data_IF_838642470989
#
_entry.id   IF_838642470989
#
_cell.length_a   1.000
_cell.length_b   1.000
_cell.length_c   1.000
_cell.angle_alpha   90.00
_cell.angle_beta   90.00
_cell.angle_gamma   90.00
#
_symmetry.space_group_name_H-M   'P 1'
#
loop_
_entity.id
_entity.type
_entity.pdbx_description
1 polymer ?
#
# COMPACT_ATOMS: atom_id res chain seq x y z
N UNK A 1 -23.51 -14.74 14.20
CA UNK A 1 -22.86 -15.97 13.39
C UNK A 1 -21.78 -15.07 13.13
N UNK A 2 -20.22 -16.13 12.48
CA UNK A 2 -19.33 -15.79 12.09
C UNK A 2 -19.02 -15.17 10.96
N UNK A 3 -17.98 -14.20 11.34
CA UNK A 3 -17.68 -13.19 10.26
C UNK A 3 -16.50 -13.76 9.19
N UNK A 4 -15.71 -14.87 9.77
CA UNK A 4 -14.73 -15.77 8.02
C UNK A 4 -15.53 -15.87 7.18
N UNK A 5 -16.62 -15.98 7.12
CA UNK A 5 -17.23 -16.30 5.83
C UNK A 5 -17.23 -15.26 4.86
N UNK A 6 -17.56 -14.14 5.88
CA UNK A 6 -17.51 -13.19 4.77
C UNK A 6 -16.56 -12.02 4.14
N UNK A 7 -15.64 -12.74 4.84
CA UNK A 7 -13.86 -12.14 4.74
C UNK A 7 -13.41 -13.62 3.43
N UNK A 8 -14.11 -14.42 3.54
CA UNK A 8 -13.69 -15.53 2.49
C UNK A 8 -14.30 -15.37 1.08
N UNK A 9 -15.22 -14.78 1.48
CA UNK A 9 -16.24 -13.85 0.20
C UNK A 9 -15.48 -12.94 -0.75
N UNK A 10 -14.96 -12.26 0.41
CA UNK A 10 -14.25 -10.90 -0.31
C UNK A 10 -12.89 -11.60 -1.16
N UNK A 11 -12.17 -12.77 -0.30
CA UNK A 11 -11.02 -13.41 -1.07
C UNK A 11 -11.74 -13.70 -2.12
N UNK A 12 -12.51 -14.37 -2.34
CA UNK A 12 -13.14 -14.54 -4.11
C UNK A 12 -12.90 -13.68 -5.22
N UNK A 13 -13.20 -12.63 -4.66
CA UNK A 13 -13.66 -11.43 -5.79
C UNK A 13 -12.00 -10.70 -5.58
N UNK A 14 -11.00 -10.71 -4.31
CA UNK A 14 -9.93 -10.84 -4.66
C UNK A 14 -9.01 -10.49 -5.41
N UNK A 15 -8.60 -11.63 -6.04
CA UNK A 15 -7.92 -12.45 -7.64
C UNK A 15 -8.50 -11.28 -8.85
N UNK A 16 -10.16 -11.35 -9.48
CA UNK A 16 -10.55 -10.11 -9.99
C UNK A 16 -9.88 -8.64 -9.88
N UNK A 17 -9.80 -8.26 -8.58
CA UNK A 17 -9.57 -7.16 -8.05
C UNK A 17 -8.20 -6.68 -8.26
N UNK A 18 -7.78 -7.63 -7.87
CA UNK A 18 -6.14 -7.37 -8.07
C UNK A 18 -5.23 -7.06 -9.54
N UNK A 19 -5.88 -8.23 -10.73
CA UNK A 19 -5.34 -8.00 -11.86
C UNK A 19 -6.07 -6.73 -12.75
N UNK A 20 -7.35 -6.01 -12.40
CA UNK A 20 -7.99 -4.59 -12.78
C UNK A 20 -7.25 -3.68 -11.88
N UNK A 21 -5.70 -3.96 -11.55
CA UNK A 21 -4.86 -2.86 -10.69
C UNK A 21 -5.07 -2.29 -9.52
N UNK A 22 -6.34 -3.12 -8.52
CA UNK A 22 -6.46 -3.54 -7.21
C UNK A 22 -7.70 -1.76 -6.91
N UNK A 23 -8.06 -1.36 -8.17
CA UNK A 23 -8.81 0.08 -8.18
C UNK A 23 -10.84 -0.48 -7.22
N UNK A 24 -10.48 -1.97 -7.10
CA UNK A 24 -11.99 -2.73 -6.82
C UNK A 24 -11.29 -3.23 -5.07
N UNK A 25 -10.66 -3.13 -4.78
CA UNK A 25 -10.69 -3.28 -3.14
C UNK A 25 -10.98 -2.23 -2.19
N UNK A 26 -10.95 -0.82 -2.40
CA UNK A 26 -11.59 -0.24 -1.73
C UNK A 26 -13.11 -0.28 -1.06
N UNK A 27 -14.48 -1.11 -2.85
CA UNK A 27 -15.34 -1.02 -2.57
C UNK A 27 -15.28 -2.62 -1.88
N UNK A 28 -14.33 -3.62 -1.88
CA UNK A 28 -14.80 -4.50 -1.05
C UNK A 28 -14.71 -4.28 0.64
N UNK A 29 -13.52 -3.72 0.58
CA UNK A 29 -13.18 -3.46 2.52
C UNK A 29 -14.36 -2.67 2.76
N UNK A 30 -15.37 -1.10 1.91
CA UNK A 30 -16.44 -1.27 2.40
C UNK A 30 -17.45 -2.57 2.73
N UNK A 31 -17.33 -3.02 1.55
CA UNK A 31 -18.68 -4.43 1.90
C UNK A 31 -18.53 -5.40 3.51
N UNK A 32 -17.36 -5.69 3.10
CA UNK A 32 -16.49 -6.24 4.13
C UNK A 32 -16.86 -5.24 5.85
N UNK A 33 -16.83 -4.38 5.73
CA UNK A 33 -16.73 -3.30 6.81
C UNK A 33 -18.41 -3.18 7.27
N UNK A 34 -19.28 -2.92 6.08
CA UNK A 34 -21.03 -3.19 6.22
C UNK A 34 -21.64 -4.62 6.39
N UNK A 35 -20.84 -5.74 6.19
CA UNK A 35 -20.76 -6.70 7.06
C UNK A 35 -20.75 -7.20 8.22
N UNK A 36 -19.29 -6.59 8.66
CA UNK A 36 -19.08 -6.37 9.63
C UNK A 36 -20.08 -5.65 10.97
N UNK A 37 -20.58 -4.54 10.17
CA UNK A 37 -22.15 -3.90 10.96
C UNK A 37 -23.23 -5.10 11.43
N UNK A 38 -23.47 -5.81 10.53
CA UNK A 38 -24.34 -6.51 10.03
C UNK A 38 -24.09 -8.15 10.73
N UNK A 39 -23.60 -8.39 11.49
CA UNK A 39 -23.17 -9.80 11.85
C UNK A 39 -22.59 -9.75 12.99
N UNK A 40 -21.85 -9.07 13.24
CA UNK A 40 -21.09 -8.94 14.35
C UNK A 40 -21.51 -7.42 15.57
N UNK A 41 -21.66 -7.47 16.13
CA UNK A 41 -21.64 -5.62 17.47
C UNK A 41 -19.83 -5.50 17.08
N UNK A 42 -19.97 -4.65 16.06
CA UNK A 42 -18.72 -4.11 15.69
C UNK A 42 -17.84 -2.99 17.10
N UNK A 43 -16.91 -3.51 17.13
CA UNK A 43 -15.93 -2.70 18.15
C UNK A 43 -15.20 -2.36 17.41
N UNK A 44 -14.65 -1.47 17.04
CA UNK A 44 -13.55 -0.87 17.10
C UNK A 44 -12.13 -1.26 17.38
N UNK A 45 -11.24 -1.90 17.03
CA UNK A 45 -9.65 -2.14 17.73
C UNK A 45 -9.49 -1.44 18.91
N UNK A 46 -9.44 -1.79 20.15
CA UNK A 46 -9.04 -0.82 21.40
C UNK A 46 -8.46 -0.88 21.78
N UNK A 47 -7.41 0.13 20.83
CA UNK A 47 -5.84 -0.29 20.69
C UNK A 47 -5.30 1.39 20.45
N UNK A 48 -4.29 2.11 21.13
CA UNK A 48 -4.12 3.30 21.09
C UNK A 48 -3.77 3.63 20.28
N UNK A 49 -3.06 2.88 19.31
CA UNK A 49 -2.61 3.06 17.52
C UNK A 49 -3.84 3.33 16.76
N UNK A 50 -5.24 2.50 17.17
CA UNK A 50 -5.93 3.13 15.97
C UNK A 50 -6.78 4.19 16.49
N UNK A 51 -6.83 4.70 17.84
CA UNK A 51 -7.28 6.57 18.14
C UNK A 51 -6.12 7.50 17.59
N UNK A 52 -5.02 7.17 17.62
CA UNK A 52 -3.91 8.40 17.22
C UNK A 52 -4.36 8.35 15.40
N UNK A 53 -4.11 6.68 14.91
CA UNK A 53 -4.74 6.47 13.71
C UNK A 53 -5.62 7.34 13.20
N UNK A 54 -6.65 7.29 13.94
CA UNK A 54 -7.97 7.80 13.61
C UNK A 54 -7.17 9.59 13.62
N UNK A 55 -6.86 10.12 14.54
CA UNK A 55 -6.54 11.31 14.92
C UNK A 55 -5.88 11.78 14.25
N UNK A 56 -4.72 10.87 13.10
CA UNK A 56 -3.98 11.29 11.76
C UNK A 56 -5.20 11.82 10.82
N UNK A 57 -5.93 10.76 10.59
CA UNK A 57 -6.91 11.09 9.53
C UNK A 57 -8.40 11.84 9.55
N UNK A 58 -8.66 12.37 10.83
CA UNK A 58 -9.43 13.48 11.35
C UNK A 58 -8.17 14.63 10.86
N UNK A 59 -6.95 14.88 11.24
CA UNK A 59 -6.52 15.83 11.14
C UNK A 59 -5.67 15.87 9.34
N UNK A 60 -5.90 15.15 8.73
CA UNK A 60 -5.63 15.19 7.38
C UNK A 60 -7.13 15.51 6.85
N UNK A 61 -8.11 15.36 7.29
CA UNK A 61 -9.92 15.92 6.62
C UNK A 61 -9.63 17.09 7.10
N UNK A 62 -9.27 17.59 8.40
CA UNK A 62 -9.24 18.67 8.36
C UNK A 62 -8.40 19.76 7.78
N UNK A 63 -7.28 19.47 7.08
CA UNK A 63 -6.54 19.94 6.31
C UNK A 63 -7.11 20.38 5.39
N UNK A 64 -7.86 19.81 4.69
CA UNK A 64 -8.65 19.98 3.46
C UNK A 64 -9.54 21.76 3.27
N UNK A 65 -10.04 22.07 4.58
CA UNK A 65 -10.21 23.38 4.94
C UNK A 65 -9.23 24.35 4.07
N UNK A 66 -7.86 24.39 3.99
CA UNK A 66 -7.08 25.55 3.90
C UNK A 66 -6.44 24.50 2.46
N UNK A 67 -6.76 23.36 1.76
CA UNK A 67 -6.04 23.09 0.38
C UNK A 67 -6.35 23.95 -0.67
N UNK A 68 -5.49 24.04 -1.29
CA UNK A 68 -5.72 24.38 -2.51
C UNK A 68 -6.92 24.19 -3.52
N UNK A 69 -8.01 24.66 -4.04
CA UNK A 69 -9.24 23.68 -4.93
C UNK A 69 -10.02 23.77 -3.89
N UNK A 70 -10.11 23.89 -2.49
CA UNK A 70 -11.14 23.36 -2.36
C UNK A 70 -12.42 22.13 -3.01
N UNK A 71 -12.33 20.98 -2.96
CA UNK A 71 -12.96 20.30 -3.88
C UNK A 71 -14.67 20.10 -3.56
N UNK A 72 -15.50 20.13 -4.61
CA UNK A 72 -16.93 19.47 -3.89
C UNK A 72 -16.66 18.54 -2.97
N UNK A 73 -18.04 18.48 -2.87
CA UNK A 73 -17.71 17.22 -1.04
C UNK A 73 -18.03 16.06 -2.84
N UNK A 74 -18.94 16.10 -3.65
CA UNK A 74 -19.65 15.34 -4.71
C UNK A 74 -19.84 15.72 -5.58
N UNK A 75 -19.67 15.50 -7.13
CA UNK A 75 -19.90 15.75 -8.52
C UNK A 75 -21.08 15.01 -9.09
N UNK A 76 -21.64 15.20 -9.96
CA UNK A 76 -22.23 14.42 -11.28
C UNK A 76 -23.39 13.57 -10.12
N UNK A 77 -23.96 12.87 -11.10
CA UNK A 77 -25.42 12.39 -10.27
C UNK A 77 -25.66 10.85 -10.75
N UNK A 78 -26.02 10.23 -9.59
CA UNK A 78 -26.03 8.61 -9.30
C UNK A 78 -26.74 8.13 -10.70
N UNK A 79 -27.86 9.23 -11.10
CA UNK A 79 -29.12 8.37 -12.26
C UNK A 79 -28.05 8.85 -13.53
N UNK A 80 -26.97 10.04 -13.73
CA UNK A 80 -26.35 9.56 -14.89
C UNK A 80 -24.76 8.68 -14.93
N UNK A 81 -25.07 8.14 -13.90
CA UNK A 81 -23.84 7.04 -13.84
C UNK A 81 -22.70 7.61 -13.64
N UNK A 82 -22.82 9.39 -13.44
CA UNK A 82 -20.86 10.05 -13.47
C UNK A 82 -20.96 10.64 -11.79
N UNK A 83 -22.08 9.74 -10.74
CA UNK A 83 -21.22 10.23 -9.40
C UNK A 83 -19.82 10.10 -9.11
N UNK A 84 -19.16 10.98 -8.45
CA UNK A 84 -17.91 10.90 -8.05
C UNK A 84 -18.38 11.80 -7.04
N UNK A 85 -17.34 10.91 -5.35
CA UNK A 85 -16.77 11.62 -4.10
C UNK A 85 -15.50 12.06 -4.39
N UNK A 86 -15.55 13.58 -4.89
CA UNK A 86 -14.55 14.82 -4.76
C UNK A 86 -13.50 14.89 -3.99
N UNK A 87 -14.27 15.54 -2.74
CA UNK A 87 -14.03 15.21 -1.23
C UNK A 87 -13.00 13.84 -0.75
N UNK A 88 -11.55 13.84 -1.00
CA UNK A 88 -10.23 12.60 -0.07
C UNK A 88 -10.72 12.77 1.43
N UNK A 89 -11.09 13.65 1.78
CA UNK A 89 -11.75 13.54 3.29
C UNK A 89 -12.25 12.60 4.06
N UNK A 90 -13.45 12.54 2.78
CA UNK A 90 -14.98 11.51 3.01
C UNK A 90 -14.28 10.27 2.54
N UNK A 91 -13.23 9.87 1.48
CA UNK A 91 -13.26 8.44 1.21
C UNK A 91 -12.18 7.78 2.16
N UNK A 92 -11.12 9.19 2.56
CA UNK A 92 -9.95 8.85 3.54
C UNK A 92 -10.44 8.02 4.73
N UNK A 93 -11.55 8.61 5.38
CA UNK A 93 -12.53 8.37 6.87
C UNK A 93 -13.19 7.62 6.69
N UNK A 94 -14.00 7.23 5.50
CA UNK A 94 -15.26 5.85 5.17
C UNK A 94 -14.18 4.37 5.32
N UNK A 95 -13.08 4.87 4.31
CA UNK A 95 -12.05 3.90 4.34
C UNK A 95 -11.70 3.13 5.56
N UNK A 96 -11.00 3.97 6.48
CA UNK A 96 -10.38 3.97 7.49
C UNK A 96 -11.35 3.27 8.89
N UNK A 97 -12.93 3.54 8.66
CA UNK A 97 -13.63 3.16 9.29
C UNK A 97 -13.97 1.60 8.77
N UNK A 98 -14.15 1.41 7.27
CA UNK A 98 -14.46 0.21 7.41
C UNK A 98 -13.41 -1.18 7.10
N UNK A 99 -12.14 -0.40 7.21
CA UNK A 99 -10.92 -1.49 7.47
C UNK A 99 -10.58 -1.22 8.70
N UNK A 100 -11.30 -0.94 9.50
CA UNK A 100 -10.90 -0.75 11.32
C UNK A 100 -11.79 -1.49 11.82
N UNK A 101 -13.61 -1.32 11.08
CA UNK A 101 -14.45 -2.61 11.45
C UNK A 101 -14.50 -4.16 10.90
N UNK A 102 -13.73 -3.95 9.42
CA UNK A 102 -12.98 -5.36 9.10
C UNK A 102 -12.02 -6.26 9.86
N UNK A 103 -10.96 -5.28 10.51
CA UNK A 103 -9.83 -6.04 11.15
C UNK A 103 -10.46 -6.37 12.63
N UNK A 104 -11.01 -5.24 13.53
CA UNK A 104 -11.70 -5.26 14.35
C UNK A 104 -12.97 -6.56 15.07
N UNK A 105 -13.79 -6.96 13.51
CA UNK A 105 -14.26 -8.17 13.37
C UNK A 105 -13.15 -9.39 13.63
N UNK A 106 -12.28 -9.29 12.65
CA UNK A 106 -11.46 -10.45 12.39
C UNK A 106 -11.08 -11.08 13.68
N UNK A 107 -10.53 -9.69 14.16
CA UNK A 107 -9.79 -9.60 15.73
C UNK A 107 -10.66 -10.82 16.60
N UNK A 108 -12.04 -10.98 16.75
CA UNK A 108 -13.28 -11.69 17.20
C UNK A 108 -14.23 -12.80 17.01
N UNK A 109 -13.50 -12.94 15.33
CA UNK A 109 -14.54 -14.12 15.10
C UNK A 109 -13.64 -15.14 15.47
N UNK A 110 -14.76 -16.15 15.08
CA UNK A 110 -14.29 -17.75 15.56
C UNK A 110 -13.35 -18.04 14.78
N UNK A 111 -12.64 -18.68 14.51
CA UNK A 111 -11.97 -19.43 14.04
C UNK A 111 -12.68 -20.75 12.84
N UNK A 112 -12.07 -20.11 11.46
CA UNK A 112 -12.59 -20.29 10.65
C UNK A 112 -11.95 -21.43 9.26
N UNK A 113 -11.51 -22.63 10.13
CA UNK A 113 -11.01 -23.66 8.76
C UNK A 113 -10.66 -23.58 6.90
N UNK A 114 -12.21 -23.39 6.74
CA UNK A 114 -12.83 -23.35 5.79
C UNK A 114 -12.40 -21.79 4.84
N UNK A 115 -12.78 -20.77 5.83
CA UNK A 115 -12.40 -19.70 5.15
C UNK A 115 -10.99 -19.41 4.93
N UNK A 116 -10.05 -19.90 5.90
CA UNK A 116 -9.05 -19.73 5.91
C UNK A 116 -7.96 -20.40 4.57
N UNK A 117 -8.91 -21.53 4.02
CA UNK A 117 -8.65 -22.16 3.15
C UNK A 117 -8.79 -21.41 1.64
N UNK A 118 -10.01 -20.93 1.63
CA UNK A 118 -10.62 -20.07 0.98
C UNK A 118 -9.33 -19.02 0.60
N UNK A 119 -8.89 -18.59 1.62
CA UNK A 119 -8.23 -17.31 1.46
C UNK A 119 -6.86 -17.31 0.84
N UNK A 120 -6.41 -18.88 1.02
CA UNK A 120 -4.94 -19.35 0.74
C UNK A 120 -5.15 -19.89 -0.97
N UNK A 121 -6.39 -20.57 -1.18
CA UNK A 121 -6.22 -20.77 -2.62
C UNK A 121 -6.20 -19.57 -3.48
N UNK A 122 -7.06 -18.30 -2.98
CA UNK A 122 -7.38 -17.08 -3.88
C UNK A 122 -5.60 -16.37 -3.91
N UNK A 123 -5.53 -16.32 -3.10
CA UNK A 123 -4.24 -15.60 -3.02
C UNK A 123 -3.23 -16.46 -4.07
N UNK A 124 -3.06 -17.43 -3.94
CA UNK A 124 -2.77 -19.32 -5.43
C UNK A 124 -3.15 -18.45 -6.45
N UNK A 125 -4.57 -18.32 -6.35
CA UNK A 125 -5.62 -17.87 -8.22
C UNK A 125 -4.78 -16.76 -8.19
N UNK A 126 -4.51 -15.80 -7.74
CA UNK A 126 -4.28 -13.98 -7.64
C UNK A 126 -2.69 -14.18 -8.60
N UNK A 127 -1.87 -15.09 -7.89
CA UNK A 127 -0.57 -15.16 -8.05
C UNK A 127 -0.46 -15.18 -10.02
N UNK A 128 -1.27 -16.89 -9.91
CA UNK A 128 -0.88 -17.10 -11.53
C UNK A 128 -1.55 -16.22 -12.08
N UNK A 129 -2.74 -15.15 -11.94
CA UNK A 129 -3.71 -14.63 -12.64
C UNK A 129 -2.91 -13.31 -13.15
N UNK A 130 -1.72 -12.77 -12.19
CA UNK A 130 -1.06 -11.34 -12.19
C UNK A 130 -0.20 -11.54 -13.32
N UNK A 131 0.62 -13.00 -13.00
CA UNK A 131 1.65 -13.56 -13.77
C UNK A 131 1.09 -13.51 -15.53
N UNK A 132 0.25 -14.45 -15.45
CA UNK A 132 -0.70 -14.36 -16.93
C UNK A 132 -0.89 -13.40 -17.45
N UNK A 133 -1.69 -12.38 -17.22
CA UNK A 133 -2.30 -11.04 -17.48
C UNK A 133 -0.63 -9.80 -17.96
N UNK A 134 0.09 -10.31 -17.24
CA UNK A 134 1.39 -9.37 -17.46
C UNK A 134 1.89 -10.42 -18.93
N UNK A 135 2.22 -11.75 -18.93
CA UNK A 135 2.41 -12.30 -20.11
C UNK A 135 2.05 -12.10 -21.09
N UNK A 136 0.76 -12.04 -21.13
CA UNK A 136 -0.23 -11.53 -22.20
C UNK A 136 -0.87 -10.31 -22.16
N UNK A 137 0.09 -9.77 -21.68
CA UNK A 137 -0.64 -8.07 -21.59
C UNK A 137 -0.79 -7.57 -23.17
N UNK A 138 0.34 -7.74 -24.05
CA UNK A 138 -0.19 -6.91 -25.38
C UNK A 138 -1.36 -7.78 -26.12
N UNK A 139 -1.44 -8.93 -26.37
CA UNK A 139 -2.68 -9.69 -27.11
C UNK A 139 -3.66 -9.53 -26.17
N UNK A 140 -3.91 -9.31 -24.87
CA UNK A 140 -5.27 -8.92 -24.31
C UNK A 140 -5.23 -7.68 -24.23
N UNK A 141 -4.26 -6.64 -23.84
CA UNK A 141 -5.03 -5.18 -24.13
C UNK A 141 -5.38 -5.00 -25.82
N UNK A 142 -4.78 -5.69 -26.31
CA UNK A 142 -5.44 -5.22 -28.21
C UNK A 142 -6.44 -5.67 -28.68
N UNK A 143 -6.86 -6.90 -27.57
CA UNK A 143 -8.08 -7.86 -28.16
C UNK A 143 -9.59 -6.99 -27.52
N UNK A 144 -8.99 -6.46 -26.16
CA UNK A 144 -10.03 -5.84 -25.25
C UNK A 144 -10.02 -4.52 -25.90
N UNK A 145 -9.24 -3.31 -25.49
CA UNK A 145 -9.26 -1.92 -26.37
C UNK A 145 -8.91 -1.55 -27.85
N UNK A 146 -8.33 -2.47 -28.91
CA UNK A 146 -8.41 -2.50 -30.37
C UNK A 146 -7.10 -1.51 -30.29
N UNK A 147 -7.33 -0.55 -31.15
CA UNK A 147 -6.01 0.50 -31.36
C UNK A 147 -6.18 1.35 -30.60
N UNK A 148 -7.06 1.76 -29.39
CA UNK A 148 -7.59 2.84 -29.06
C UNK A 148 -6.16 3.18 -27.90
N UNK A 149 -4.92 4.37 -28.57
CA UNK A 149 -3.64 4.10 -27.74
C UNK A 149 -3.48 4.56 -26.00
N UNK A 150 -4.88 5.43 -26.09
CA UNK A 150 -5.14 5.96 -24.50
C UNK A 150 -5.78 4.84 -23.91
N UNK A 151 -6.75 3.66 -24.06
CA UNK A 151 -7.23 2.83 -23.23
C UNK A 151 -6.02 1.83 -23.33
N UNK A 152 -5.01 1.76 -24.15
CA UNK A 152 -4.10 1.06 -24.31
C UNK A 152 -3.05 1.53 -22.72
N UNK A 153 -2.89 2.75 -23.25
CA UNK A 153 -1.70 2.65 -21.52
C UNK A 153 -2.34 2.70 -20.90
N UNK A 154 -3.62 3.28 -20.42
CA UNK A 154 -4.71 2.95 -18.68
C UNK A 154 -4.73 1.46 -18.63
N UNK A 155 -4.78 0.55 -19.43
CA UNK A 155 -4.78 -0.76 -19.41
C UNK A 155 -3.77 -1.28 -19.21
N UNK A 156 -2.23 -1.03 -19.46
CA UNK A 156 -0.90 -1.16 -19.42
C UNK A 156 -0.38 -0.91 -17.96
N UNK A 157 -0.69 0.45 -17.37
CA UNK A 157 -0.60 1.16 -15.99
C UNK A 157 -1.43 0.23 -14.97
N UNK A 158 -2.76 -0.66 -15.49
CA UNK A 158 -3.66 -1.35 -14.90
C UNK A 158 -2.68 -2.55 -13.93
N UNK A 159 -1.95 -3.10 -15.14
CA UNK A 159 -1.21 -4.20 -15.22
C UNK A 159 -0.21 -3.75 -13.97
N UNK A 160 0.88 -2.81 -14.56
CA UNK A 160 1.39 -2.67 -13.54
C UNK A 160 1.37 -2.23 -12.12
N UNK A 161 0.40 -1.63 -12.17
CA UNK A 161 -0.71 -1.83 -10.57
C UNK A 161 -0.60 -2.99 -10.06
N UNK A 162 -1.25 -3.88 -10.78
CA UNK A 162 -1.66 -5.35 -10.26
C UNK A 162 -0.25 -6.45 -9.75
N UNK A 163 0.93 -6.03 -10.40
CA UNK A 163 2.24 -6.35 -9.62
C UNK A 163 2.31 -5.68 -8.27
N UNK A 164 2.27 -4.54 -7.89
CA UNK A 164 2.21 -4.32 -6.27
C UNK A 164 1.12 -4.85 -5.49
N UNK A 165 0.46 -5.62 -6.27
CA UNK A 165 -0.87 -6.21 -5.35
C UNK A 165 -0.55 -7.75 -5.31
N UNK A 166 0.29 -7.86 -6.21
CA UNK A 166 1.12 -9.25 -6.17
C UNK A 166 1.72 -9.27 -5.12
N UNK A 167 3.07 -8.02 -5.44
CA UNK A 167 3.85 -7.85 -4.11
C UNK A 167 3.47 -8.03 -2.59
N UNK A 168 1.89 -7.54 -2.43
CA UNK A 168 1.45 -7.48 -1.30
C UNK A 168 1.20 -9.23 -1.09
N UNK A 169 0.32 -9.75 -2.01
CA UNK A 169 0.00 -10.94 -1.73
C UNK A 169 1.23 -11.86 -1.25
N UNK A 170 2.06 -11.89 -1.73
CA UNK A 170 3.71 -12.97 -1.51
C UNK A 170 3.71 -13.21 -0.34
N UNK A 171 4.08 -11.94 0.55
CA UNK A 171 4.49 -12.38 1.86
C UNK A 171 3.56 -13.29 2.93
N UNK A 172 2.22 -13.35 2.38
CA UNK A 172 1.20 -14.08 2.68
C UNK A 172 1.48 -15.58 1.84
N UNK A 173 1.26 -15.70 0.98
CA UNK A 173 1.52 -16.70 0.43
C UNK A 173 2.74 -17.98 0.46
N UNK A 174 3.98 -17.12 0.32
CA UNK A 174 5.01 -17.72 -0.12
C UNK A 174 5.43 -18.74 1.56
N UNK A 175 5.22 -17.61 2.88
CA UNK A 175 5.58 -18.42 4.32
C UNK A 175 4.75 -20.14 4.02
N UNK A 176 3.32 -19.27 3.89
CA UNK A 176 2.14 -20.75 3.79
C UNK A 176 2.68 -22.04 2.87
N UNK A 177 3.12 -22.04 2.04
CA UNK A 177 3.39 -22.75 1.20
C UNK A 177 4.40 -23.51 1.79
N UNK A 178 5.84 -23.04 2.22
CA UNK A 178 7.25 -23.08 2.68
C UNK A 178 6.80 -24.37 4.26
N UNK A 179 5.46 -23.56 4.74
CA UNK A 179 5.44 -24.15 6.13
C UNK A 179 4.45 -25.26 6.23
N UNK A 180 3.43 -25.22 5.00
CA UNK A 180 2.41 -26.02 4.85
C UNK A 180 2.41 -27.42 3.74
N UNK A 181 3.21 -27.10 3.14
CA UNK A 181 2.81 -28.31 1.99
C UNK A 181 4.18 -28.84 1.95
N UNK A 182 4.95 -28.99 3.12
CA UNK A 182 5.93 -30.14 3.40
C UNK A 182 7.26 -29.88 2.26
N UNK A 183 7.16 -30.92 1.31
CA UNK A 183 8.24 -31.13 0.45
C UNK A 183 7.84 -30.49 -0.99
N UNK A 184 7.02 -30.18 -1.26
CA UNK A 184 6.37 -29.57 -2.25
C UNK A 184 6.35 -28.21 -2.16
N UNK A 185 6.33 -27.63 -1.31
CA UNK A 185 5.88 -26.16 -0.51
C UNK A 185 6.75 -25.21 -0.64
N UNK A 186 7.99 -25.41 -0.21
CA UNK A 186 9.32 -24.82 -0.32
C UNK A 186 10.09 -24.38 -2.22
N UNK A 187 9.71 -25.84 -2.52
CA UNK A 187 9.85 -25.47 -4.63
C UNK A 187 8.99 -24.72 -5.03
N UNK A 188 7.39 -25.14 -4.66
CA UNK A 188 7.02 -24.10 -5.36
C UNK A 188 6.60 -22.43 -4.74
N UNK A 189 7.25 -21.90 -3.45
CA UNK A 189 7.42 -20.56 -3.23
C UNK A 189 8.98 -20.62 -3.49
N UNK A 190 9.81 -21.05 -3.52
CA UNK A 190 10.82 -20.64 -4.73
C UNK A 190 10.61 -20.36 -6.10
N UNK A 191 9.75 -21.25 -6.82
CA UNK A 191 9.20 -21.55 -8.25
C UNK A 191 8.44 -19.72 -8.20
N UNK A 192 7.19 -19.97 -6.90
CA UNK A 192 6.77 -18.20 -7.27
C UNK A 192 7.56 -17.34 -6.93
N UNK A 193 8.48 -17.21 -6.66
CA UNK A 193 9.00 -15.77 -6.26
C UNK A 193 9.98 -16.03 -7.10
N UNK A 194 10.45 -16.48 -7.86
CA UNK A 194 11.91 -16.63 -8.84
C UNK A 194 11.08 -15.77 -9.69
N UNK A 195 9.54 -16.34 -10.15
CA UNK A 195 9.38 -16.47 -11.58
C UNK A 195 8.43 -14.53 -11.22
N UNK A 196 8.02 -14.17 -9.75
CA UNK A 196 7.74 -12.67 -9.95
C UNK A 196 8.51 -11.74 -9.83
N UNK A 197 9.80 -12.29 -9.51
CA UNK A 197 10.86 -11.42 -9.56
C UNK A 197 11.43 -11.64 -11.03
N UNK A 198 11.32 -12.20 -11.76
CA UNK A 198 11.81 -12.83 -13.10
C UNK A 198 10.66 -11.20 -13.86
N UNK A 199 9.34 -11.83 -13.79
CA UNK A 199 8.47 -10.89 -14.57
C UNK A 199 8.70 -8.87 -14.36
N UNK A 200 8.99 -9.39 -12.67
CA UNK A 200 8.94 -7.57 -12.14
C UNK A 200 10.32 -7.16 -12.92
N UNK A 201 11.15 -8.03 -13.37
CA UNK A 201 12.86 -7.41 -13.77
C UNK A 201 11.81 -7.11 -15.74
N UNK A 202 11.43 -8.11 -15.99
CA UNK A 202 11.52 -8.12 -17.48
C UNK A 202 10.29 -6.73 -18.18
N UNK A 203 9.48 -6.77 -17.03
CA UNK A 203 8.23 -5.75 -17.11
C UNK A 203 8.61 -4.21 -17.06
N UNK A 204 9.93 -4.24 -15.73
CA UNK A 204 10.25 -2.99 -15.54
C UNK A 204 9.18 -2.40 -14.23
N UNK A 205 9.06 -3.16 -13.43
CA UNK A 205 7.77 -2.74 -12.58
C UNK A 205 8.83 -2.73 -11.49
N UNK A 206 9.65 -1.79 -11.07
CA UNK A 206 10.77 -1.35 -10.07
C UNK A 206 10.28 -1.06 -8.48
N UNK A 207 8.79 -0.71 -8.68
CA UNK A 207 8.43 -0.65 -7.37
C UNK A 207 7.35 -1.79 -6.37
N UNK A 208 7.16 -3.37 -7.52
CA UNK A 208 6.85 -4.32 -6.92
C UNK A 208 8.06 -4.97 -6.88
N UNK A 209 9.55 -4.89 -7.58
CA UNK A 209 11.01 -4.96 -7.53
C UNK A 209 10.98 -4.95 -5.86
N UNK A 210 11.15 -3.66 -5.52
CA UNK A 210 11.99 -2.95 -4.62
C UNK A 210 10.93 -3.93 -3.22
N UNK A 211 9.53 -3.81 -3.26
CA UNK A 211 8.97 -4.80 -2.51
C UNK A 211 9.06 -6.27 -2.39
N UNK A 212 9.44 -6.86 -2.78
CA UNK A 212 10.20 -7.90 -3.16
C UNK A 212 11.84 -7.69 -2.09
N UNK A 213 12.32 -6.81 -2.38
CA UNK A 213 13.42 -6.39 -1.06
C UNK A 213 13.06 -6.35 -0.11
N UNK A 214 12.44 -5.31 0.18
CA UNK A 214 11.55 -5.07 1.91
C UNK A 214 10.84 -5.71 2.45
N UNK A 215 10.26 -6.72 1.76
CA UNK A 215 9.48 -7.80 2.39
C UNK A 215 10.43 -8.79 2.57
N UNK A 216 11.54 -9.23 2.01
CA UNK A 216 12.78 -10.20 2.39
C UNK A 216 13.46 -9.78 3.69
N UNK A 217 13.90 -8.33 3.42
CA UNK A 217 14.35 -7.63 4.34
C UNK A 217 13.77 -7.94 5.83
N UNK A 218 12.35 -7.43 5.93
CA UNK A 218 11.78 -7.42 6.93
C UNK A 218 12.06 -9.16 7.80
N UNK A 219 11.20 -9.82 6.77
CA UNK A 219 11.51 -11.52 7.61
C UNK A 219 13.01 -11.78 8.10
N UNK A 220 13.70 -11.88 7.00
CA UNK A 220 15.33 -11.58 7.68
C UNK A 220 15.31 -10.62 8.92
N UNK A 221 14.79 -9.66 9.04
CA UNK A 221 14.96 -9.16 10.28
C UNK A 221 13.85 -9.37 11.63
N UNK A 222 12.89 -9.78 11.24
CA UNK A 222 12.36 -10.21 12.25
C UNK A 222 12.59 -11.87 12.97
N UNK A 223 13.26 -12.70 11.88
CA UNK A 223 14.05 -13.77 12.17
C UNK A 223 15.28 -13.52 13.21
N UNK A 224 15.72 -12.38 12.97
CA UNK A 224 16.95 -12.62 13.59
C UNK A 224 16.64 -11.68 15.11
N UNK A 225 15.75 -10.98 15.17
CA UNK A 225 14.80 -10.44 16.06
C UNK A 225 14.19 -10.63 17.01
N UNK A 226 13.82 -12.46 17.31
CA UNK A 226 12.48 -12.74 17.55
C UNK A 226 11.65 -12.55 18.82
N UNK A 227 12.53 -11.12 19.61
CA UNK A 227 12.09 -10.49 20.97
C UNK A 227 11.08 -9.36 20.62
N UNK A 228 11.86 -8.58 19.57
CA UNK A 228 11.76 -7.31 19.54
C UNK A 228 11.82 -6.75 18.17
N UNK A 229 11.66 -7.85 17.20
CA UNK A 229 11.74 -7.23 15.49
C UNK A 229 10.63 -6.55 15.09
N UNK A 230 9.19 -6.86 15.63
CA UNK A 230 7.96 -5.74 15.15
C UNK A 230 8.10 -4.26 15.57
N UNK A 231 8.68 -4.07 16.95
CA UNK A 231 8.86 -2.87 17.62
C UNK A 231 9.68 -2.25 17.12
N UNK A 232 10.92 -2.74 16.63
CA UNK A 232 12.18 -2.01 16.41
C UNK A 232 11.75 -1.89 14.46
N UNK A 233 10.84 -2.72 13.64
CA UNK A 233 10.12 -2.43 12.15
C UNK A 233 9.82 -1.16 12.33
N UNK A 234 8.75 -0.78 12.97
CA UNK A 234 7.47 -0.10 13.16
C UNK A 234 8.17 0.86 13.74
N UNK A 235 8.74 0.97 14.97
CA UNK A 235 9.58 2.02 15.48
C UNK A 235 10.33 2.83 14.59
N UNK A 236 10.81 1.33 13.60
CA UNK A 236 12.12 2.51 12.31
C UNK A 236 11.04 3.03 11.48
N UNK A 237 10.10 2.97 10.96
CA UNK A 237 9.25 3.31 10.28
C UNK A 237 8.51 4.85 10.59
N UNK A 238 8.55 4.42 11.59
CA UNK A 238 7.82 6.06 12.45
C UNK A 238 8.82 6.88 12.70
N UNK A 239 10.33 6.26 12.64
CA UNK A 239 11.51 7.21 12.79
C UNK A 239 11.59 7.80 11.17
N UNK A 240 11.46 6.97 10.65
CA UNK A 240 11.68 7.14 8.82
C UNK A 240 10.58 8.34 8.63
N UNK A 241 8.93 8.26 8.93
CA UNK A 241 8.01 9.56 8.68
C UNK A 241 8.73 10.58 9.52
N UNK A 242 8.88 10.19 10.22
CA UNK A 242 9.11 11.91 11.37
C UNK A 242 10.41 12.08 10.63
N UNK A 243 11.40 11.56 10.23
CA UNK A 243 12.76 12.30 9.31
C UNK A 243 12.89 12.43 8.20
N UNK A 244 11.52 11.97 7.46
CA UNK A 244 12.14 11.93 5.77
C UNK A 244 12.26 13.26 5.27
N UNK A 245 11.74 14.96 5.79
CA UNK A 245 12.63 15.65 4.83
C UNK A 245 14.14 15.49 5.31
N UNK A 246 14.47 15.50 6.41
CA UNK A 246 16.07 15.51 6.47
C UNK A 246 16.65 14.14 6.08
N UNK A 247 16.82 12.94 5.64
CA UNK A 247 16.60 11.99 5.22
C UNK A 247 16.78 12.13 3.64
N UNK A 248 15.53 12.30 3.69
CA UNK A 248 15.90 12.56 1.66
C UNK A 248 16.66 14.04 1.43
N UNK A 249 16.52 15.32 2.14
CA UNK A 249 17.68 16.54 1.80
C UNK A 249 19.04 15.58 2.03
N UNK A 250 19.32 14.46 2.92
CA UNK A 250 20.61 14.21 2.74
C UNK A 250 20.97 13.13 1.55
N UNK A 251 20.02 12.00 1.87
CA UNK A 251 20.08 11.80 -0.11
C UNK A 251 20.24 12.46 -1.10
N UNK A 252 19.52 13.18 -1.34
CA UNK A 252 19.61 14.06 -2.88
C UNK A 252 21.21 14.38 -2.66
N UNK A 253 21.39 15.53 -1.66
CA UNK A 253 22.93 15.65 -1.39
C UNK A 253 24.28 14.29 -1.79
N UNK A 254 23.89 13.59 -1.47
CA UNK A 254 24.69 12.23 -1.31
C UNK A 254 24.82 11.43 -2.42
N UNK A 255 23.40 11.90 -3.18
CA UNK A 255 23.92 11.55 -4.82
C UNK A 255 23.80 12.16 -5.98
N UNK A 256 24.25 13.50 -5.23
CA UNK A 256 24.19 14.53 -6.28
C UNK A 256 25.61 14.46 -7.65
N UNK A 257 26.36 13.67 -7.31
CA UNK A 257 27.61 13.14 -8.03
C UNK A 257 27.10 11.95 -8.70
N UNK A 258 26.15 11.24 -8.42
CA UNK A 258 25.67 9.94 -8.54
C UNK A 258 24.52 10.27 -9.85
N UNK A 259 23.75 11.12 -9.51
CA UNK A 259 22.21 11.27 -10.12
C UNK A 259 22.34 11.41 -11.76
N UNK A 260 23.20 11.98 -12.34
CA UNK A 260 22.92 11.48 -13.35
C UNK A 260 23.03 10.31 -14.25
N UNK A 261 23.58 9.10 -13.77
CA UNK A 261 23.75 7.66 -13.75
C UNK A 261 22.57 6.93 -13.73
N UNK A 262 21.80 7.51 -12.92
CA UNK A 262 20.89 7.04 -12.25
C UNK A 262 19.71 6.52 -13.56
N UNK A 263 19.18 5.50 -13.24
CA UNK A 263 17.82 5.67 -14.74
C UNK A 263 17.17 7.04 -14.16
N UNK A 264 16.00 7.53 -15.45
CA UNK A 264 15.29 8.19 -15.81
C UNK A 264 14.14 8.57 -14.65
N UNK A 265 13.69 7.34 -14.17
CA UNK A 265 12.29 7.43 -13.16
C UNK A 265 12.85 7.52 -11.83
N UNK A 266 14.10 7.01 -11.57
CA UNK A 266 15.01 7.80 -10.04
C UNK A 266 14.99 9.34 -10.12
N UNK A 267 15.80 9.70 -11.03
CA UNK A 267 16.62 11.10 -11.33
C UNK A 267 15.10 12.15 -10.98
N UNK A 268 14.31 11.77 -12.23
CA UNK A 268 12.95 12.36 -11.99
C UNK A 268 12.13 12.55 -10.52
N UNK A 269 12.47 11.26 -9.47
CA UNK A 269 12.12 11.46 -8.42
C UNK A 269 12.96 12.62 -7.45
N UNK A 270 14.36 12.09 -7.74
CA UNK A 270 15.07 13.02 -7.00
C UNK A 270 14.70 14.69 -6.85
N UNK A 271 14.56 15.17 -8.07
CA UNK A 271 14.22 16.44 -8.36
C UNK A 271 12.42 16.86 -7.75
N UNK A 272 11.65 15.43 -7.73
CA UNK A 272 10.73 15.84 -7.08
C UNK A 272 10.53 16.02 -5.89
N UNK A 273 11.23 15.37 -5.39
CA UNK A 273 11.50 15.35 -3.62
C UNK A 273 12.27 16.63 -3.37
N UNK A 274 12.96 16.77 -3.83
CA UNK A 274 13.69 18.24 -4.14
C UNK A 274 12.73 19.50 -3.78
N UNK A 275 11.92 19.60 -5.31
CA UNK A 275 10.78 20.24 -4.84
C UNK A 275 9.64 20.57 -3.68
N UNK A 276 9.32 19.37 -3.14
CA UNK A 276 8.29 18.84 -2.09
C UNK A 276 9.26 19.42 -0.95
N UNK A 277 10.34 19.30 -0.68
CA UNK A 277 11.03 19.42 0.74
C UNK A 277 11.30 21.37 0.67
N UNK A 278 11.74 21.94 -0.37
CA UNK A 278 11.43 23.10 -0.18
C UNK A 278 10.11 23.97 -0.16
N UNK A 279 9.33 23.32 -0.77
CA UNK A 279 7.56 23.53 -0.58
C UNK A 279 7.15 23.53 0.93
N UNK A 280 7.88 22.51 1.64
CA UNK A 280 7.70 21.94 3.11
C UNK A 280 7.93 23.61 4.30
N UNK A 281 8.74 24.34 3.71
CA UNK A 281 9.25 25.29 4.44
C UNK A 281 8.39 26.41 4.48
N UNK A 282 7.31 26.35 3.29
CA UNK A 282 6.25 27.81 3.23
C UNK A 282 5.25 27.15 4.41
N UNK A 283 5.20 26.20 4.87
CA UNK A 283 3.73 25.34 5.60
C UNK A 283 4.45 24.62 7.04
N UNK A 284 5.06 24.28 7.19
CA UNK A 284 6.45 23.86 7.84
C UNK A 284 5.54 22.79 9.18
N UNK A 285 4.60 23.56 10.01
CA UNK A 285 3.21 22.63 10.98
C UNK A 285 2.11 22.38 10.51
N UNK A 286 1.32 22.79 9.78
CA UNK A 286 0.18 22.29 9.02
C UNK A 286 0.12 21.86 7.90
N UNK A 287 1.12 22.11 6.91
CA UNK A 287 1.27 21.29 5.78
C UNK A 287 0.21 22.39 4.63
N UNK A 288 0.53 22.09 3.80
CA UNK A 288 -0.70 22.52 2.42
C UNK A 288 -2.06 22.61 2.15
N UNK A 289 -2.00 21.07 3.11
CA UNK A 289 -3.71 20.67 3.00
C UNK A 289 -3.79 19.24 2.35
N UNK A 290 -4.83 18.91 2.21
CA UNK A 290 -5.26 17.49 1.81
C UNK A 290 -5.22 17.37 0.26
N UNK A 291 -4.19 16.42 -0.34
CA UNK A 291 -4.65 16.60 -1.68
C UNK A 291 -3.41 17.66 -2.51
N UNK A 292 -3.26 18.80 -1.71
CA UNK A 292 -2.07 19.71 -2.66
C UNK A 292 -1.82 19.98 -3.42
N UNK A 293 -0.82 18.41 -3.12
CA UNK A 293 0.63 18.51 -3.80
C UNK A 293 -0.04 18.35 -5.17
N UNK A 294 -1.40 17.93 -5.84
CA UNK A 294 -1.88 17.58 -6.85
C UNK A 294 -2.08 18.93 -7.80
N UNK A 295 -2.09 20.19 -7.00
CA UNK A 295 -2.31 21.23 -7.69
C UNK A 295 -1.02 22.01 -7.95
N UNK A 296 0.41 21.39 -7.51
CA UNK A 296 1.60 21.70 -8.20
C UNK A 296 2.03 22.13 -9.22
N UNK A 297 2.08 23.20 -10.28
CA UNK A 297 2.40 23.32 -11.66
C UNK A 297 3.83 23.25 -12.03
N UNK A 298 4.61 22.73 -11.47
CA UNK A 298 5.78 22.80 -11.91
C UNK A 298 6.19 21.73 -12.90
N UNK A 299 6.76 22.08 -13.97
CA UNK A 299 6.61 21.05 -14.55
C UNK A 299 8.64 20.86 -15.22
N UNK A 300 8.92 20.01 -15.71
CA UNK A 300 10.50 19.73 -16.41
C UNK A 300 10.92 20.27 -17.44
N UNK A 301 10.24 21.98 -17.95
CA UNK A 301 10.89 22.12 -18.71
C UNK A 301 12.02 23.66 -17.94
N UNK A 302 11.57 23.83 -16.45
CA UNK A 302 12.87 24.44 -15.51
C UNK A 302 13.84 23.33 -14.91
N UNK A 303 13.90 22.00 -15.45
CA UNK A 303 14.87 20.99 -15.25
C UNK A 303 15.81 21.79 -14.80
N UNK A 304 16.55 21.56 -13.84
CA UNK A 304 18.41 21.26 -13.35
C UNK A 304 19.45 20.78 -14.82
N UNK A 305 20.42 21.17 -14.96
CA UNK A 305 21.20 20.61 -16.44
C UNK A 305 21.50 19.32 -15.66
N UNK A 306 21.19 18.61 -14.82
CA UNK A 306 21.81 17.18 -14.59
C UNK A 306 20.57 16.18 -15.09
N UNK A 307 19.41 16.67 -15.17
CA UNK A 307 18.32 16.29 -15.66
C UNK A 307 18.28 16.66 -16.94
N UNK A 308 18.69 17.25 -18.51
CA UNK A 308 18.93 17.81 -18.82
C UNK A 308 19.16 16.46 -20.41
N UNK A 309 19.38 15.24 -19.88
CA UNK A 309 19.23 13.75 -20.53
C UNK A 309 17.58 13.36 -20.38
N UNK A 310 17.09 13.58 -20.02
CA UNK A 310 15.54 13.63 -19.95
C UNK A 310 14.92 13.91 -21.02
N UNK A 311 14.55 13.21 -22.04
CA UNK A 311 13.93 12.99 -23.29
C UNK A 311 12.77 14.19 -23.35
N UNK A 312 12.52 15.03 -24.34
CA UNK A 312 12.43 16.39 -24.24
C UNK A 312 10.78 16.60 -24.51
N UNK A 313 9.81 15.01 -24.83
CA UNK A 313 8.65 15.18 -24.14
C UNK A 313 8.37 15.38 -22.62
N UNK A 314 9.65 14.97 -21.57
CA UNK A 314 8.80 15.10 -20.87
C UNK A 314 8.93 16.67 -19.74
N UNK A 315 9.08 17.90 -20.85
CA UNK A 315 9.21 19.36 -20.18
C UNK A 315 7.81 19.37 -20.15
N UNK A 316 6.93 19.19 -20.51
CA UNK A 316 5.50 19.49 -20.12
C UNK A 316 4.74 18.40 -19.01
N UNK A 317 5.55 17.62 -18.46
CA UNK A 317 5.03 17.04 -17.62
C UNK A 317 5.22 17.70 -16.06
N UNK A 318 4.51 17.41 -15.37
CA UNK A 318 4.61 17.75 -13.67
C UNK A 318 5.26 17.37 -12.90
N UNK A 319 6.75 17.71 -12.32
CA UNK A 319 7.31 17.49 -11.54
C UNK A 319 6.90 16.76 -10.26
N UNK A 320 5.95 17.05 -9.41
CA UNK A 320 5.23 16.24 -8.80
C UNK A 320 3.94 15.88 -9.46
N UNK A 321 3.88 14.66 -10.18
CA UNK A 321 2.39 14.23 -10.56
C UNK A 321 1.83 13.51 -10.39
N UNK A 322 0.74 14.51 -8.83
CA UNK A 322 -0.31 14.55 -8.05
C UNK A 322 0.28 13.86 -6.89
N UNK A 323 1.34 13.40 -6.86
CA UNK A 323 2.15 13.14 -5.40
C UNK A 323 3.78 13.07 -5.51
N UNK A 324 4.52 12.86 -4.73
CA UNK A 324 5.53 12.93 -4.92
C UNK A 324 6.13 11.28 -5.10
N UNK A 325 5.11 10.40 -4.91
CA UNK A 325 5.74 9.17 -4.61
C UNK A 325 6.68 8.44 -4.03
N UNK A 326 6.60 9.03 -2.78
CA UNK A 326 6.93 9.08 -1.20
C UNK A 326 5.92 9.65 -0.93
N UNK A 327 4.87 8.43 0.50
CA UNK A 327 3.98 8.94 1.40
C UNK A 327 4.59 9.45 2.88
N UNK A 328 5.82 9.50 3.18
CA UNK A 328 5.90 9.89 4.51
C UNK A 328 6.54 11.72 3.79
N UNK A 329 7.18 12.02 2.63
CA UNK A 329 7.39 13.24 2.43
C UNK A 329 5.39 14.12 1.89
N UNK A 330 4.57 13.19 1.23
CA UNK A 330 3.69 13.79 0.98
C UNK A 330 3.15 13.88 2.33
N UNK A 331 2.91 13.07 3.42
CA UNK A 331 2.40 13.49 4.50
C UNK A 331 2.77 15.07 4.96
N UNK A 332 4.17 15.09 5.55
CA UNK A 332 4.85 16.00 6.00
C UNK A 332 4.13 17.54 4.87
N UNK A 333 4.22 17.01 3.50
CA UNK A 333 3.86 18.23 2.59
C UNK A 333 2.29 18.56 2.94
N UNK A 334 1.55 17.74 2.92
CA UNK A 334 -0.28 17.80 2.91
C UNK A 334 -0.73 18.47 4.35
N UNK A 335 0.37 17.55 5.34
CA UNK A 335 -0.02 17.76 6.69
C UNK A 335 0.71 18.13 7.65
N UNK A 336 1.56 18.54 7.38
CA UNK A 336 2.91 19.45 7.85
C UNK A 336 3.16 18.07 9.66
N UNK A 337 3.94 19.30 10.35
CA UNK A 337 4.73 18.29 11.04
C UNK A 337 3.52 17.28 12.14
N UNK A 338 2.48 18.53 12.80
CA UNK A 338 1.39 17.44 12.94
C UNK A 338 1.22 16.42 12.52
N UNK A 339 0.50 16.06 11.01
CA UNK A 339 0.16 14.70 10.76
C UNK A 339 1.18 14.00 10.85
N UNK A 340 2.88 14.47 10.37
CA UNK A 340 3.75 13.62 10.66
C UNK A 340 4.00 13.14 12.19
N UNK A 341 3.73 13.55 13.26
CA UNK A 341 3.69 13.44 14.52
C UNK A 341 2.86 12.60 14.46
N UNK A 342 1.67 12.59 14.29
CA UNK A 342 0.38 11.48 14.56
C UNK A 342 0.34 10.48 13.88
N UNK A 343 1.01 10.02 12.37
CA UNK A 343 1.62 8.76 11.63
C UNK A 343 2.71 8.37 12.65
N UNK A 344 3.59 9.13 12.77
CA UNK A 344 4.51 8.20 13.53
C UNK A 344 4.45 7.27 15.16
N UNK A 345 3.75 8.75 16.04
CA UNK A 345 2.82 8.06 17.27
C UNK A 345 2.20 6.62 16.89
N UNK A 346 1.33 7.04 15.66
CA UNK A 346 0.02 5.76 15.80
C UNK A 346 0.65 4.70 15.24
N UNK A 347 2.40 4.19 14.26
CA UNK A 347 2.77 3.21 14.39
C UNK A 347 3.70 2.92 15.76
N UNK A 348 4.63 4.05 16.29
CA UNK A 348 4.78 3.46 17.08
C UNK A 348 3.97 2.91 18.56
N UNK A 349 2.83 3.55 18.40
CA UNK A 349 2.08 2.78 19.57
C UNK A 349 1.13 1.52 18.52
N UNK A 350 1.52 1.46 17.69
CA UNK A 350 1.16 -0.13 17.32
C UNK A 350 2.60 -1.05 16.94
N UNK A 351 3.59 -0.62 17.21
CA UNK A 351 5.10 -1.51 17.56
C UNK A 351 4.77 -1.87 18.94
N UNK A 352 3.87 -1.44 19.58
CA UNK A 352 3.88 -1.59 21.30
C UNK A 352 2.96 -3.01 21.48
N UNK A 353 1.91 -2.80 20.40
CA UNK A 353 0.43 -3.35 20.69
C UNK A 353 0.77 -4.59 20.12
N UNK A 354 1.51 -5.04 19.03
CA UNK A 354 1.86 -6.25 18.50
C UNK A 354 2.56 -7.23 19.56
N UNK A 355 1.86 -8.49 19.60
CA UNK A 355 2.91 -9.83 19.72
C UNK A 355 3.84 -9.73 19.55
N UNK A 356 4.77 -10.02 20.54
CA UNK A 356 6.45 -10.65 20.62
C UNK A 356 6.63 -11.41 18.79
N UNK A 357 7.52 -11.37 18.36
CA UNK A 357 7.37 -12.08 17.13
C UNK A 357 7.23 -13.99 17.49
N UNK A 358 8.45 -13.79 18.35
CA UNK A 358 8.61 -15.30 18.96
C UNK A 358 7.51 -16.14 19.62
N UNK A 359 5.90 -15.35 19.99
CA UNK A 359 4.91 -15.74 20.34
C UNK A 359 3.98 -16.23 18.90
N UNK A 360 4.22 -15.84 17.86
CA UNK A 360 3.64 -16.29 17.05
C UNK A 360 4.38 -17.45 16.28
N UNK A 361 3.52 -18.42 15.50
CA UNK A 361 3.46 -19.34 14.38
C UNK A 361 4.55 -18.91 13.42
N UNK A 362 5.71 -19.59 13.07
CA UNK A 362 6.48 -18.51 11.84
C UNK A 362 5.95 -18.75 11.09
N UNK A 363 5.00 -19.40 10.16
CA UNK A 363 4.05 -18.87 9.14
C UNK A 363 3.46 -17.23 8.85
N UNK A 364 2.82 -16.95 10.47
CA UNK A 364 1.96 -15.76 10.77
C UNK A 364 3.11 -14.93 10.76
N UNK A 365 4.29 -14.98 12.01
CA UNK A 365 5.29 -13.88 11.91
C UNK A 365 5.86 -13.75 10.47
N UNK A 366 6.43 -14.26 9.73
CA UNK A 366 7.28 -14.15 8.54
C UNK A 366 5.75 -13.42 7.44
N UNK A 367 4.92 -14.05 7.67
CA UNK A 367 3.87 -13.19 6.92
C UNK A 367 3.58 -11.66 6.90
N UNK A 368 3.01 -11.67 8.22
CA UNK A 368 3.00 -10.14 9.04
C UNK A 368 4.43 -9.10 8.76
N UNK A 369 5.52 -10.12 9.02
CA UNK A 369 6.55 -9.19 8.75
C UNK A 369 7.00 -8.58 7.33
N UNK A 370 6.89 -9.44 6.56
CA UNK A 370 7.19 -9.34 4.91
C UNK A 370 5.94 -8.58 4.60
N UNK A 371 4.51 -8.74 4.42
CA UNK A 371 3.59 -7.61 4.21
C UNK A 371 4.08 -6.17 5.10
N UNK A 372 4.67 -6.05 6.23
CA UNK A 372 5.16 -4.66 6.51
C UNK A 372 6.71 -4.57 5.86
N UNK A 373 7.49 -4.94 5.45
CA UNK A 373 8.17 -4.72 4.06
C UNK A 373 8.13 -3.84 3.12
N UNK A 374 6.91 -5.36 2.57
CA UNK A 374 6.45 -4.78 0.97
C UNK A 374 5.67 -3.59 1.19
N UNK A 375 4.93 -3.54 1.91
CA UNK A 375 3.79 -2.32 2.30
C UNK A 375 4.82 -1.16 2.36
N UNK A 376 5.70 -0.78 3.26
CA UNK A 376 6.75 0.05 3.69
C UNK A 376 7.78 0.60 2.58
N UNK A 377 8.13 -0.64 1.30
CA UNK A 377 8.61 0.13 0.02
C UNK A 377 7.82 0.55 -0.67
N UNK A 378 6.19 0.29 -0.85
CA UNK A 378 5.54 0.95 -1.85
C UNK A 378 5.03 2.21 -1.53
N UNK A 379 4.92 2.17 0.05
CA UNK A 379 4.78 3.70 0.67
C UNK A 379 5.91 4.24 0.41
N UNK A 380 7.22 3.93 0.02
CA UNK A 380 8.45 4.66 0.10
C UNK A 380 8.26 5.00 -1.35
N UNK A 381 7.85 4.48 -2.37
CA UNK A 381 8.32 4.44 -3.79
C UNK A 381 7.04 4.80 -4.71
N UNK A 382 5.53 4.28 -4.30
CA UNK A 382 4.77 4.04 -5.47
C UNK A 382 3.80 4.96 -5.74
N UNK A 383 3.15 4.82 -4.29
CA UNK A 383 1.48 5.45 -4.40
C UNK A 383 1.26 6.78 -3.58
N UNK A 384 0.67 7.46 -3.97
CA UNK A 384 -0.20 8.57 -3.49
C UNK A 384 -0.61 7.80 -1.69
N UNK A 385 -0.43 8.85 -0.87
CA UNK A 385 -0.87 8.41 0.38
C UNK A 385 -2.30 8.06 0.72
N UNK A 386 -3.63 8.60 -0.27
CA UNK A 386 -5.04 8.64 -0.41
C UNK A 386 -5.10 7.39 -1.94
N UNK A 387 -4.00 6.75 -2.00
CA UNK A 387 -4.44 5.53 -2.92
C UNK A 387 -5.21 4.46 -2.02
N UNK A 388 -6.93 4.04 -2.08
CA UNK A 388 -7.75 3.60 -1.53
C UNK A 388 -7.60 2.45 -2.04
N UNK A 389 -7.04 1.60 -3.05
CA UNK A 389 -6.62 0.53 -3.28
C UNK A 389 -5.56 -0.19 -2.37
N UNK A 390 -4.39 0.73 -2.35
CA UNK A 390 -3.55 0.25 -1.65
C UNK A 390 -3.79 -0.23 0.24
N UNK A 391 -4.61 1.01 0.37
CA UNK A 391 -4.56 1.26 2.22
C UNK A 391 -5.71 0.17 2.53
N UNK A 392 -6.88 -0.50 1.37
CA UNK A 392 -8.02 -1.49 1.44
C UNK A 392 -6.94 -2.80 1.13
N UNK A 393 -6.26 -2.66 0.13
CA UNK A 393 -5.55 -4.17 0.23
C UNK A 393 -4.60 -4.83 1.42
N UNK A 394 -3.69 -3.57 1.63
CA UNK A 394 -2.88 -4.26 3.58
C UNK A 394 -4.37 -4.24 4.52
N UNK A 395 -5.59 -3.58 4.48
CA UNK A 395 -6.29 -3.82 5.27
C UNK A 395 -6.95 -5.40 5.41
N UNK A 396 -7.21 -5.78 4.06
CA UNK A 396 -7.60 -7.29 4.06
C UNK A 396 -6.23 -8.51 4.44
N UNK A 397 -5.33 -7.94 3.62
CA UNK A 397 -4.29 -8.78 4.00
C UNK A 397 -3.63 -9.14 5.35
N UNK A 398 -4.03 -7.92 6.34
CA UNK A 398 -3.97 -7.89 7.72
C UNK A 398 -4.75 -8.28 8.02
N UNK A 399 -6.45 -8.34 7.94
CA UNK A 399 -7.24 -9.75 8.30
C UNK A 399 -7.46 -11.00 8.03
N UNK A 400 -6.81 -11.05 7.43
CA UNK A 400 -6.33 -12.51 6.55
C UNK A 400 -5.18 -13.06 7.53
N UNK A 401 -4.17 -12.73 7.52
CA UNK A 401 -3.07 -12.97 8.47
C UNK A 401 -3.61 -13.25 10.24
N UNK A 402 -4.53 -12.02 10.30
CA UNK A 402 -5.56 -12.66 11.75
C UNK A 402 -6.13 -13.91 11.96
N UNK A 403 -7.38 -13.73 10.89
CA UNK A 403 -8.00 -15.07 10.67
C UNK A 403 -7.05 -16.53 10.62
N UNK A 404 -5.46 -16.10 10.17
CA UNK A 404 -5.14 -17.74 10.02
C UNK A 404 -4.23 -17.91 11.47
N UNK A 405 -4.17 -16.59 12.18
CA UNK A 405 -3.16 -16.96 13.31
C UNK A 405 -4.33 -17.58 14.00
N UNK A 406 -5.70 -17.07 14.32
CA UNK A 406 -7.24 -17.46 15.31
C UNK A 406 -7.03 -19.07 14.76
N UNK A 407 -7.57 -19.39 13.47
CA UNK A 407 -7.89 -20.63 12.91
C UNK A 407 -6.52 -21.97 13.29
N UNK A 408 -5.50 -21.40 13.14
CA UNK A 408 -3.95 -22.24 13.85
C UNK A 408 -4.04 -22.18 14.90
N UNK A 409 -4.13 -21.49 15.61
CA UNK A 409 -4.03 -21.50 17.57
C UNK A 409 -5.14 -22.47 17.79
N UNK A 410 -5.67 -22.77 17.40
CA UNK A 410 -7.15 -23.36 18.50
C UNK A 410 -7.14 -25.29 17.47
N UNK A 411 -6.36 -25.10 16.22
CA UNK A 411 -5.88 -26.76 16.05
C UNK A 411 -4.63 -27.49 16.66
N UNK A 412 -4.02 -26.33 17.60
CA UNK A 412 -3.15 -26.82 18.97
C UNK A 412 -3.52 -27.19 20.00
N UNK A 413 -4.52 -26.59 20.34
CA UNK A 413 -5.50 -26.56 22.16
C UNK A 413 -6.46 -28.03 21.49
#
# INVERSE_FOLDING_TARGET
>A
MSFGPFLAAAFVLWPVMAVLGGQGFAPLVGLTGLAALAVSRPRLPPAPFALIGFGFIAWAALSELWAPGHPRLVSGSLLDGNFSVEARSVSAILLALMAALTIGSTLRASPAPRASGVVAVMLGVQAVLVIASTILSGPVLSAVYGEDARRLQEGAQNIGRSANTLALALPLLLPMLVLRLKFVGPALAALLAIGAVAMFIISGYDSALVAMIGMSAAIMFVAVLPRSGFRWLFGGLAGYIAAAPVLFALLIRALDGVAPHLPASFRSRLWSWEIVIGRMSDAPFLGHGLNATRTWKETFATRPDWLAQLPDYWKDYPVVPGHPHNMALQIWAETGMIGAVLAALSLVALAFHLPRPAELRPEIRFAAAGLAGAAASIFSFAYSLWNEGFWASLALAAAAIILWHRTLRETDE
#
